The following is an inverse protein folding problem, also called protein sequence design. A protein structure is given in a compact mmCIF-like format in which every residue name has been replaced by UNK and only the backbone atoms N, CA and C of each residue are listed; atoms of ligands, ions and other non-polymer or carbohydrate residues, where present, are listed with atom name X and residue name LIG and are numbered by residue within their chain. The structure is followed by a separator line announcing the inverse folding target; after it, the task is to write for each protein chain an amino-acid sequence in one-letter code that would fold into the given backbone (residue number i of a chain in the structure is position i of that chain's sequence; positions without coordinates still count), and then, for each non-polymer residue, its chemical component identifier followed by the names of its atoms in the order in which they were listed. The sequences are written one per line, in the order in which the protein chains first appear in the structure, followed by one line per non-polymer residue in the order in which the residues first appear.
data_IF_706191074143
#
_entry.id   IF_706191074143
#
_cell.length_a   1.000
_cell.length_b   1.000
_cell.length_c   1.000
_cell.angle_alpha   90.00
_cell.angle_beta   90.00
_cell.angle_gamma   90.00
#
_symmetry.space_group_name_H-M   'P 1'
#
loop_
_entity.id
_entity.type
_entity.pdbx_description
1 polymer ?
#
# COMPACT_ATOMS: atom_id res chain seq x y z
N UNK A 1 27.60 21.00 -17.51
CA UNK A 1 26.20 20.15 -17.99
C UNK A 1 26.32 18.79 -17.51
N UNK A 2 25.59 18.36 -16.63
CA UNK A 2 25.79 16.86 -16.37
C UNK A 2 24.41 16.69 -16.69
N UNK A 3 24.30 15.42 -17.67
CA UNK A 3 23.01 14.97 -18.43
C UNK A 3 22.37 14.04 -17.47
N UNK A 4 21.01 14.02 -16.92
CA UNK A 4 20.66 12.97 -15.83
C UNK A 4 20.29 11.67 -17.39
N UNK A 5 20.61 10.78 -16.22
CA UNK A 5 20.12 9.41 -17.39
C UNK A 5 19.28 8.66 -16.42
N UNK A 6 18.28 7.84 -16.88
CA UNK A 6 17.24 7.07 -16.30
C UNK A 6 17.70 5.29 -17.02
N UNK A 7 17.74 4.85 -15.73
CA UNK A 7 18.17 3.44 -16.35
C UNK A 7 16.39 2.26 -16.62
N UNK A 8 16.22 2.19 -17.75
CA UNK A 8 14.93 1.19 -17.93
C UNK A 8 15.30 -0.32 -17.25
N UNK A 9 14.21 -1.13 -17.30
CA UNK A 9 14.19 -2.51 -16.81
C UNK A 9 15.37 -3.02 -17.81
N UNK A 10 15.74 -3.36 -18.84
CA UNK A 10 16.99 -3.43 -19.65
C UNK A 10 18.10 -2.95 -19.04
N UNK A 11 18.37 -2.16 -18.47
CA UNK A 11 19.50 -1.63 -18.02
C UNK A 11 20.01 -0.63 -19.15
N UNK A 12 19.38 -0.53 -20.06
CA UNK A 12 19.55 0.84 -20.85
C UNK A 12 19.69 2.22 -20.39
N UNK A 13 20.53 2.87 -20.61
CA UNK A 13 20.54 4.63 -20.33
C UNK A 13 19.74 4.97 -21.06
N UNK A 14 18.49 6.18 -20.58
CA UNK A 14 17.94 6.72 -21.30
C UNK A 14 17.64 8.40 -20.44
N UNK A 15 18.23 9.01 -21.93
CA UNK A 15 18.70 10.94 -21.07
C UNK A 15 17.34 10.93 -21.00
N UNK A 16 17.39 11.95 -19.48
CA UNK A 16 16.05 12.08 -18.70
C UNK A 16 15.40 13.50 -19.42
N UNK A 17 16.10 13.96 -20.25
CA UNK A 17 15.50 15.15 -21.29
C UNK A 17 14.65 14.76 -22.06
N UNK A 18 14.77 13.38 -22.05
CA UNK A 18 14.36 12.90 -24.11
C UNK A 18 12.88 12.26 -23.45
N UNK A 19 12.36 12.20 -22.04
CA UNK A 19 11.14 11.34 -21.33
C UNK A 19 10.36 12.24 -21.56
N UNK A 20 9.00 12.21 -22.41
CA UNK A 20 8.39 13.26 -22.92
C UNK A 20 6.76 12.77 -22.05
N UNK A 21 6.40 11.93 -20.95
CA UNK A 21 5.49 11.67 -20.26
C UNK A 21 6.04 10.81 -18.71
N UNK A 22 5.73 11.49 -17.49
CA UNK A 22 5.76 10.83 -16.21
C UNK A 22 4.67 11.44 -15.41
N UNK A 23 4.14 10.33 -14.69
CA UNK A 23 3.23 10.37 -13.46
C UNK A 23 3.43 11.63 -12.44
N UNK A 24 2.15 12.52 -12.32
CA UNK A 24 2.93 13.18 -11.69
C UNK A 24 2.35 13.49 -10.15
N UNK A 25 1.66 11.96 -9.71
CA UNK A 25 1.67 11.42 -8.72
C UNK A 25 2.67 10.58 -8.08
N UNK A 26 3.45 11.00 -6.98
CA UNK A 26 4.86 10.08 -6.64
C UNK A 26 4.99 9.82 -5.38
N UNK A 27 3.36 9.24 -5.02
CA UNK A 27 3.69 7.97 -3.70
C UNK A 27 4.25 6.75 -4.24
N UNK A 28 3.61 6.47 -5.55
CA UNK A 28 4.44 5.07 -6.27
C UNK A 28 5.49 5.31 -7.21
N UNK A 29 6.38 6.23 -6.60
CA UNK A 29 7.95 6.22 -8.03
C UNK A 29 8.16 5.01 -8.04
N UNK A 30 8.24 4.64 -6.58
CA UNK A 30 9.46 3.58 -6.73
C UNK A 30 8.48 2.09 -7.87
N UNK A 31 7.20 2.28 -7.95
CA UNK A 31 6.77 1.37 -8.44
C UNK A 31 6.46 1.60 -10.66
N UNK A 32 7.42 3.21 -10.71
CA UNK A 32 7.48 3.59 -12.20
C UNK A 32 8.45 2.65 -12.86
N UNK A 33 7.79 2.71 -14.28
CA UNK A 33 8.55 1.70 -15.14
C UNK A 33 8.53 3.27 -16.52
N UNK A 34 9.95 2.66 -17.10
CA UNK A 34 10.03 3.52 -18.86
C UNK A 34 9.40 2.56 -19.50
N UNK A 35 8.97 2.93 -20.53
CA UNK A 35 8.56 1.99 -22.03
C UNK A 35 9.06 3.43 -22.56
N UNK A 36 10.06 3.16 -23.95
CA UNK A 36 10.38 4.39 -24.39
C UNK A 36 10.59 5.70 -24.09
N UNK A 37 9.67 6.69 -23.91
CA UNK A 37 10.22 7.80 -23.66
C UNK A 37 8.83 8.33 -22.60
N UNK A 38 8.27 7.47 -22.27
CA UNK A 38 6.62 7.72 -21.11
C UNK A 38 7.25 6.83 -19.95
N UNK A 39 6.91 7.26 -18.80
CA UNK A 39 7.19 6.98 -17.58
C UNK A 39 6.03 6.60 -16.93
N UNK A 40 5.34 5.23 -16.62
CA UNK A 40 4.03 4.92 -15.87
C UNK A 40 4.36 3.98 -14.89
N UNK A 41 3.46 3.99 -13.95
CA UNK A 41 3.56 3.10 -13.11
C UNK A 41 2.83 1.63 -13.55
N UNK A 42 3.93 1.19 -12.46
CA UNK A 42 3.98 -0.47 -12.78
C UNK A 42 2.63 -1.11 -11.67
N UNK A 43 1.60 -1.67 -12.28
CA UNK A 43 0.36 -1.37 -10.97
C UNK A 43 1.24 -2.91 -10.07
N UNK A 44 1.69 -3.88 -10.61
CA UNK A 44 1.75 -5.03 -9.96
C UNK A 44 3.04 -4.86 -8.54
N UNK A 45 4.14 -3.43 -9.10
CA UNK A 45 4.56 -3.03 -8.23
C UNK A 45 3.99 -2.56 -7.27
N UNK A 46 3.04 -1.47 -7.76
CA UNK A 46 2.25 -0.65 -6.94
C UNK A 46 1.67 -1.22 -5.90
N UNK A 47 1.31 -2.33 -6.57
CA UNK A 47 0.30 -3.47 -5.59
C UNK A 47 1.26 -3.74 -4.12
N UNK A 48 1.99 -4.02 -4.81
CA UNK A 48 3.42 -4.89 -3.63
C UNK A 48 4.22 -4.06 -2.59
N UNK A 49 4.34 -2.14 -3.30
CA UNK A 49 4.27 -1.77 -2.46
C UNK A 49 3.21 -1.47 -1.56
N UNK A 50 2.32 -0.71 -2.00
CA UNK A 50 0.89 -0.78 -1.52
C UNK A 50 0.48 -1.88 0.12
N UNK A 51 0.94 -3.04 -0.17
CA UNK A 51 0.57 -4.25 0.83
C UNK A 51 1.22 -4.18 1.28
N UNK A 52 2.68 -3.99 1.42
CA UNK A 52 3.61 -3.92 2.41
C UNK A 52 3.34 -2.71 3.49
N UNK A 53 3.34 -1.35 2.70
CA UNK A 53 2.34 -0.61 3.54
C UNK A 53 1.22 -0.58 4.79
N UNK A 54 0.34 -1.78 4.08
CA UNK A 54 -0.81 -2.18 5.15
C UNK A 54 0.10 -2.99 6.04
N UNK A 55 0.82 -3.58 5.79
CA UNK A 55 1.00 -4.44 6.64
C UNK A 55 1.96 -4.23 7.54
N UNK A 56 2.68 -2.98 7.25
CA UNK A 56 3.56 -2.34 8.05
C UNK A 56 2.56 -1.64 9.36
N UNK A 57 1.40 -0.75 8.91
CA UNK A 57 0.61 -0.13 9.39
C UNK A 57 -0.30 -1.00 10.71
N UNK A 58 -0.36 -2.24 9.64
CA UNK A 58 -1.17 -2.96 10.99
C UNK A 58 -0.64 -3.66 12.12
N UNK A 59 0.67 -3.75 11.74
CA UNK A 59 1.22 -4.51 12.86
C UNK A 59 1.40 -3.81 13.98
N UNK A 60 1.56 -2.44 14.34
CA UNK A 60 1.41 -2.33 15.79
C UNK A 60 -0.10 -1.68 15.93
N UNK A 61 -0.81 -2.01 15.11
CA UNK A 61 -2.90 -2.50 15.63
C UNK A 61 -2.85 -3.54 16.07
N UNK A 62 -1.98 -4.73 15.60
CA UNK A 62 -2.41 -6.22 15.57
C UNK A 62 -1.57 -5.98 17.48
N UNK A 63 -0.76 -5.54 17.66
CA UNK A 63 -0.41 -5.56 19.18
C UNK A 63 -1.63 -4.89 20.15
N UNK A 64 -1.69 -3.57 19.71
CA UNK A 64 -2.44 -3.00 20.74
C UNK A 64 -3.80 -3.72 20.82
N UNK A 65 -4.69 -4.68 19.68
CA UNK A 65 -5.63 -5.33 19.59
C UNK A 65 -5.35 -6.82 20.61
N UNK A 66 -3.96 -7.05 20.69
CA UNK A 66 -3.37 -8.17 21.44
C UNK A 66 -4.22 -7.72 23.23
N UNK A 67 -3.50 -6.53 23.30
CA UNK A 67 -3.74 -6.09 24.30
C UNK A 67 -5.12 -5.85 25.01
N UNK A 68 -6.02 -5.65 24.18
CA UNK A 68 -7.79 -5.11 24.33
C UNK A 68 -8.28 -6.85 24.85
N UNK A 69 -7.73 -7.45 23.47
CA UNK A 69 -8.47 -8.97 23.75
C UNK A 69 -8.25 -9.63 25.10
N UNK A 70 -6.54 -9.40 25.60
CA UNK A 70 -6.41 -9.83 26.95
C UNK A 70 -7.56 -9.26 28.06
N UNK A 71 -7.45 -7.91 28.28
CA UNK A 71 -8.38 -7.09 29.22
C UNK A 71 -9.52 -7.74 29.03
N UNK A 72 -10.52 -8.07 27.84
CA UNK A 72 -11.55 -8.37 27.44
C UNK A 72 -11.65 -10.41 28.16
N UNK A 73 -10.59 -10.97 27.97
CA UNK A 73 -10.74 -11.88 28.76
C UNK A 73 -10.69 -12.01 30.19
N UNK A 74 -9.78 -11.31 31.08
CA UNK A 74 -9.70 -10.96 32.71
C UNK A 74 -10.99 -11.01 32.79
N UNK A 75 -11.78 -9.78 32.38
CA UNK A 75 -13.16 -9.17 32.15
C UNK A 75 -13.99 -10.45 32.08
N UNK A 76 -13.98 -11.30 31.23
CA UNK A 76 -15.11 -12.53 30.86
C UNK A 76 -16.21 -11.49 30.29
N UNK A 77 -15.22 -10.55 29.37
CA UNK A 77 -16.36 -10.13 28.25
C UNK A 77 -16.73 -10.32 27.30
N UNK A 78 -17.74 -11.74 26.81
CA UNK A 78 -17.23 -12.14 25.72
C UNK A 78 -17.97 -10.82 24.80
N UNK A 79 -18.32 -10.07 24.52
CA UNK A 79 -18.60 -8.69 23.39
C UNK A 79 -17.34 -8.06 23.15
N UNK A 80 -16.48 -7.86 24.09
CA UNK A 80 -15.30 -7.14 23.89
C UNK A 80 -14.59 -8.16 23.11
N UNK A 81 -14.29 -9.57 23.46
CA UNK A 81 -13.66 -10.31 22.86
C UNK A 81 -13.87 -11.13 21.55
N UNK A 82 -15.07 -10.85 21.29
CA UNK A 82 -16.29 -11.06 19.89
C UNK A 82 -15.66 -9.84 18.67
N UNK A 83 -15.85 -8.48 19.57
CA UNK A 83 -15.10 -7.56 18.68
C UNK A 83 -13.74 -7.21 18.39
N UNK A 84 -12.88 -7.37 19.72
CA UNK A 84 -11.59 -7.49 19.72
C UNK A 84 -10.97 -8.87 18.87
N UNK A 85 -11.71 -10.13 18.12
CA UNK A 85 -11.31 -10.93 17.23
C UNK A 85 -11.27 -10.81 16.15
N UNK A 86 -12.77 -9.82 15.52
CA UNK A 86 -13.40 -9.53 14.02
C UNK A 86 -12.06 -8.33 13.99
N UNK A 87 -11.89 -7.34 14.48
CA UNK A 87 -10.86 -6.44 14.36
C UNK A 87 -9.46 -6.83 13.99
N UNK A 88 -8.68 -8.03 14.82
CA UNK A 88 -7.54 -8.64 14.74
C UNK A 88 -7.89 -9.56 12.81
N UNK A 89 -8.98 -9.93 13.09
CA UNK A 89 -9.29 -10.59 11.49
C UNK A 89 -9.63 -9.71 10.36
N UNK A 90 -9.66 -8.36 10.78
CA UNK A 90 -9.79 -7.41 9.31
C UNK A 90 -8.50 -7.13 9.10
N UNK A 91 -7.63 -6.69 9.98
CA UNK A 91 -6.41 -6.90 9.89
C UNK A 91 -5.30 -7.47 9.06
N UNK A 92 -5.64 -9.08 9.78
CA UNK A 92 -5.02 -10.20 9.51
C UNK A 92 -5.01 -9.94 7.82
N UNK A 93 -6.64 -9.55 7.39
CA UNK A 93 -7.29 -10.18 5.82
C UNK A 93 -6.84 -8.50 4.94
N UNK A 94 -6.45 -7.70 5.75
CA UNK A 94 -6.79 -6.36 5.16
C UNK A 94 -5.00 -6.22 3.62
N UNK A 95 -4.12 -7.08 3.68
CA UNK A 95 -3.21 -6.66 2.46
C UNK A 95 -3.92 -7.83 1.26
N UNK A 96 -4.79 -8.40 1.81
CA UNK A 96 -5.58 -9.92 0.74
C UNK A 96 -6.64 -9.06 0.36
N UNK A 97 -7.31 -7.61 0.73
CA UNK A 97 -8.61 -7.28 0.31
C UNK A 97 -8.39 -7.45 -1.79
N UNK A 98 -9.67 -7.72 -1.84
CA UNK A 98 -10.11 -7.52 -3.16
C UNK A 98 -10.15 -6.05 -3.97
N UNK A 99 -10.38 -5.15 -3.23
CA UNK A 99 -10.06 -4.09 -3.84
C UNK A 99 -8.92 -3.35 -4.11
N UNK A 100 -7.92 -4.21 -3.68
CA UNK A 100 -5.67 -3.82 -4.08
C UNK A 100 -6.35 -4.76 -4.98
N UNK A 101 -6.77 -6.55 -5.05
CA UNK A 101 -6.63 -7.14 -6.64
C UNK A 101 -6.82 -6.57 -7.53
N UNK A 102 -7.97 -5.81 -7.74
CA UNK A 102 -8.90 -4.77 -8.75
C UNK A 102 -8.87 -3.80 -9.11
N UNK A 103 -8.03 -3.43 -8.22
CA UNK A 103 -7.24 -1.79 -8.74
C UNK A 103 -6.66 -1.73 -9.74
N UNK A 104 -6.87 -1.47 -11.10
CA UNK A 104 -6.23 -1.27 -12.11
C UNK A 104 -5.76 0.28 -12.66
N UNK A 105 -5.78 1.59 -11.67
CA UNK A 105 -5.36 2.59 -11.67
C UNK A 105 -4.40 2.68 -10.39
N UNK A 106 -3.71 3.64 -10.35
CA UNK A 106 -3.18 4.33 -8.99
C UNK A 106 -4.66 5.13 -8.14
N UNK A 107 -5.35 5.58 -8.16
CA UNK A 107 -5.95 5.87 -8.08
C UNK A 107 -7.14 5.09 -7.09
N UNK A 108 -7.66 3.60 -7.68
CA UNK A 108 -8.43 3.23 -7.05
C UNK A 108 -8.11 2.19 -6.09
N UNK A 109 -6.52 2.27 -6.61
CA UNK A 109 -5.29 1.55 -5.70
C UNK A 109 -5.43 2.39 -4.21
N UNK A 110 -5.26 3.55 -4.19
CA UNK A 110 -5.23 4.57 -2.79
C UNK A 110 -6.72 4.55 -2.08
N UNK A 111 -7.81 4.12 -3.25
CA UNK A 111 -9.42 3.93 -2.59
C UNK A 111 -9.23 3.09 -2.00
N UNK A 112 -8.49 2.03 -2.21
CA UNK A 112 -8.55 0.53 -1.31
C UNK A 112 -8.14 0.38 0.13
N UNK A 113 -7.63 1.12 0.19
CA UNK A 113 -6.75 1.95 1.42
C UNK A 113 -8.25 2.25 2.75
N UNK A 114 -8.60 0.81 3.55
CA UNK A 114 -9.61 0.66 4.72
C UNK A 114 -9.35 1.73 5.78
N UNK A 115 -10.16 2.83 5.82
CA UNK A 115 -9.19 3.50 6.70
C UNK A 115 -10.42 3.11 8.03
N UNK A 116 -11.27 2.54 8.04
CA UNK A 116 -12.09 1.72 8.93
C UNK A 116 -11.24 0.84 10.20
N UNK A 117 -10.72 0.32 9.40
CA UNK A 117 -9.65 -1.06 10.00
C UNK A 117 -8.17 -0.54 10.13
N UNK A 118 -7.17 0.40 9.40
CA UNK A 118 -6.57 0.56 9.17
C UNK A 118 -5.77 2.08 9.56
N UNK A 119 -7.25 2.97 9.70
CA UNK A 119 -6.77 4.57 10.03
C UNK A 119 -6.76 5.08 9.16
N UNK A 120 -6.42 6.42 9.20
CA UNK A 120 -5.75 7.17 8.48
C UNK A 120 -5.25 6.66 7.19
N UNK A 121 -5.01 7.36 5.74
CA UNK A 121 -5.00 6.73 4.24
C UNK A 121 -3.08 7.67 4.73
N UNK A 122 -2.22 6.83 4.19
CA UNK A 122 -0.82 8.10 3.92
C UNK A 122 -0.68 8.69 2.34
N UNK A 123 -1.91 8.04 1.81
CA UNK A 123 -1.83 8.48 0.50
C UNK A 123 -3.82 9.59 -0.09
N UNK A 124 -3.78 9.97 1.06
CA UNK A 124 -4.84 10.74 1.43
C UNK A 124 -4.57 12.18 0.92
#
# INVERSE_FOLDING_TARGET
NMTSFIVDKDGNQIDASTVSSKPSDRHFRNAWAISGKVIAEDMTKAKEIFKAKVREVRSPLLEAEDVVYMKALEADDSTAKTNSVNKKKALRDAPAAKAITDADTIAKLKAAWDTSVLGDSPYA
#
